data_IF_812722211955
#
_entry.id   IF_812722211955
#
_cell.length_a   1.000
_cell.length_b   1.000
_cell.length_c   1.000
_cell.angle_alpha   90.00
_cell.angle_beta   90.00
_cell.angle_gamma   90.00
#
_symmetry.space_group_name_H-M   'P 1'
#
loop_
_entity.id
_entity.type
_entity.pdbx_description
1 polymer ?
#
# COMPACT_ATOMS: atom_id res chain seq x y z
N UNK A 1 -46.16 -60.19 -12.45
CA UNK A 1 -44.82 -60.35 -12.54
C UNK A 1 -44.26 -59.10 -11.80
N UNK A 2 -43.64 -59.53 -10.50
CA UNK A 2 -42.79 -60.48 -9.77
C UNK A 2 -40.96 -59.22 -10.63
N UNK A 3 -40.49 -59.18 -9.42
CA UNK A 3 -39.94 -59.07 -8.05
C UNK A 3 -39.11 -57.99 -8.07
N UNK A 4 -38.85 -57.30 -6.98
CA UNK A 4 -37.67 -56.87 -6.01
C UNK A 4 -36.94 -58.19 -5.78
N UNK A 5 -35.94 -57.23 -5.00
CA UNK A 5 -34.31 -56.74 -4.89
C UNK A 5 -33.22 -57.35 -4.83
N UNK A 6 -31.79 -56.52 -4.98
CA UNK A 6 -30.52 -57.03 -4.01
C UNK A 6 -29.31 -55.93 -3.98
N UNK A 7 -29.30 -55.93 -2.21
CA UNK A 7 -28.54 -55.30 -1.12
C UNK A 7 -27.75 -56.42 -1.02
N UNK A 8 -26.46 -55.82 -1.18
CA UNK A 8 -25.40 -56.78 -0.48
C UNK A 8 -23.98 -55.94 0.41
N UNK A 9 -24.21 -55.78 1.62
CA UNK A 9 -23.40 -55.52 2.42
C UNK A 9 -22.74 -56.88 2.99
N UNK A 10 -21.23 -57.05 3.08
CA UNK A 10 -20.62 -58.03 3.91
C UNK A 10 -19.79 -57.21 4.78
N UNK A 11 -19.82 -57.73 6.13
CA UNK A 11 -18.89 -57.43 6.98
C UNK A 11 -17.63 -58.13 7.32
N UNK A 12 -16.60 -58.09 8.29
CA UNK A 12 -15.38 -59.04 8.29
C UNK A 12 -14.26 -58.67 9.41
N UNK A 13 -14.88 -59.26 11.04
CA UNK A 13 -14.25 -58.89 12.36
C UNK A 13 -12.52 -59.21 12.20
N UNK A 14 -11.94 -58.77 13.35
CA UNK A 14 -10.39 -59.41 13.42
C UNK A 14 -10.23 -58.98 14.41
N UNK A 15 -10.30 -59.16 15.73
CA UNK A 15 -9.21 -59.06 16.85
C UNK A 15 -8.12 -58.14 17.25
N UNK A 16 -8.07 -57.91 18.92
CA UNK A 16 -7.29 -57.23 19.82
C UNK A 16 -5.94 -57.64 19.61
N UNK A 17 -4.61 -56.95 19.76
CA UNK A 17 -3.40 -56.93 20.51
C UNK A 17 -3.13 -55.76 21.04
N UNK A 18 -2.80 -55.70 22.88
CA UNK A 18 -2.20 -54.66 23.32
C UNK A 18 -0.80 -55.19 23.17
N UNK A 19 -0.28 -53.92 23.40
CA UNK A 19 1.66 -53.99 23.78
C UNK A 19 2.20 -52.30 23.74
N UNK A 20 2.24 -52.62 25.19
CA UNK A 20 2.61 -51.23 26.08
C UNK A 20 3.78 -50.43 25.38
N UNK A 21 4.29 -49.24 25.55
CA UNK A 21 5.32 -48.69 25.79
C UNK A 21 5.68 -47.96 24.70
N UNK A 22 6.22 -46.13 24.46
CA UNK A 22 7.21 -45.58 25.16
C UNK A 22 6.88 -44.20 24.66
N UNK A 23 7.30 -43.49 25.96
CA UNK A 23 7.62 -41.53 25.81
C UNK A 23 7.47 -41.44 24.57
N UNK A 24 7.53 -40.26 23.77
CA UNK A 24 8.01 -39.38 23.14
C UNK A 24 7.41 -37.59 23.40
N UNK A 25 7.72 -37.07 24.18
CA UNK A 25 7.73 -35.27 24.48
C UNK A 25 7.07 -35.37 23.13
N UNK A 26 6.05 -34.38 23.10
CA UNK A 26 5.76 -33.40 22.32
C UNK A 26 5.52 -31.74 22.53
N UNK A 27 6.15 -30.68 22.42
CA UNK A 27 6.00 -29.80 23.21
C UNK A 27 5.31 -28.55 22.30
N UNK A 28 4.14 -28.91 22.51
CA UNK A 28 3.10 -27.95 21.87
C UNK A 28 3.26 -25.76 22.23
N UNK A 29 4.53 -25.68 21.98
CA UNK A 29 4.66 -24.62 21.57
C UNK A 29 3.60 -23.24 21.38
N UNK A 30 2.95 -22.92 22.06
CA UNK A 30 2.13 -21.94 21.64
C UNK A 30 3.06 -20.92 21.55
N UNK A 31 2.82 -20.48 19.91
CA UNK A 31 3.35 -19.32 19.58
C UNK A 31 2.04 -18.19 19.04
N UNK A 32 1.91 -17.39 20.18
CA UNK A 32 1.31 -16.19 20.02
C UNK A 32 1.42 -15.48 18.62
N UNK A 33 0.33 -15.35 17.90
CA UNK A 33 0.76 -14.48 16.29
C UNK A 33 1.32 -13.45 16.41
N UNK A 34 2.40 -12.88 15.83
CA UNK A 34 2.76 -11.82 15.97
C UNK A 34 2.16 -11.62 14.87
N UNK A 35 1.33 -10.14 15.53
CA UNK A 35 1.21 -8.94 14.21
C UNK A 35 2.43 -8.76 13.51
N UNK A 36 2.36 -9.69 12.37
CA UNK A 36 3.55 -8.92 11.16
C UNK A 36 2.83 -7.64 10.75
N UNK A 37 3.44 -6.75 11.13
CA UNK A 37 3.21 -5.01 9.94
C UNK A 37 4.34 -5.39 9.23
N UNK A 38 3.47 -5.91 8.10
CA UNK A 38 4.29 -6.26 6.69
C UNK A 38 3.80 -4.90 6.02
N UNK A 39 5.07 -3.75 6.20
CA UNK A 39 5.07 -3.34 5.14
C UNK A 39 5.38 -3.47 4.12
N UNK A 40 4.08 -3.29 2.90
CA UNK A 40 4.21 -3.78 1.30
C UNK A 40 5.32 -2.74 0.93
N UNK A 41 6.31 -3.54 0.29
CA UNK A 41 7.40 -2.74 -0.39
C UNK A 41 6.53 -2.38 -1.59
N UNK A 42 6.44 -1.18 -2.30
CA UNK A 42 5.91 -0.88 -3.34
C UNK A 42 6.94 -0.09 -4.75
N UNK A 43 7.02 0.25 -5.21
CA UNK A 43 7.79 0.46 -6.54
C UNK A 43 7.67 2.03 -6.15
N UNK A 44 9.03 2.45 -6.21
CA UNK A 44 9.63 3.64 -5.63
C UNK A 44 9.15 4.70 -6.54
N UNK A 45 8.65 4.57 -8.15
CA UNK A 45 8.14 5.72 -9.15
C UNK A 45 7.20 5.92 -8.63
N UNK A 46 6.21 5.13 -7.85
CA UNK A 46 5.29 5.94 -7.39
C UNK A 46 5.24 7.05 -6.46
N UNK A 47 6.37 7.55 -5.78
CA UNK A 47 6.92 8.36 -5.21
C UNK A 47 7.34 9.90 -5.82
N UNK A 48 7.57 10.79 -5.39
CA UNK A 48 7.83 12.22 -5.72
C UNK A 48 8.09 12.79 -4.53
N UNK A 49 9.25 14.19 -4.58
CA UNK A 49 9.47 15.13 -4.07
C UNK A 49 8.28 16.33 -4.32
N UNK A 50 7.83 16.55 -3.00
CA UNK A 50 6.77 18.14 -2.99
C UNK A 50 7.58 18.39 -3.48
N UNK A 51 6.89 19.52 -4.88
CA UNK A 51 7.83 20.96 -4.97
C UNK A 51 8.20 22.06 -4.71
N UNK A 52 7.08 22.29 -3.70
CA UNK A 52 6.67 23.63 -3.34
C UNK A 52 8.16 23.21 -2.09
N UNK A 53 8.24 22.14 -1.60
CA UNK A 53 9.17 21.85 -0.33
C UNK A 53 10.80 22.02 -0.75
N UNK A 54 10.93 21.59 -2.18
CA UNK A 54 12.13 21.22 -2.98
C UNK A 54 12.73 22.77 -3.14
N UNK A 55 11.55 23.57 -3.73
CA UNK A 55 11.94 24.83 -4.23
C UNK A 55 12.01 25.72 -3.15
N UNK A 56 11.18 26.03 -2.31
CA UNK A 56 11.78 26.10 -0.99
C UNK A 56 12.98 25.87 -0.65
N UNK A 57 13.01 25.20 0.35
CA UNK A 57 14.69 24.51 0.22
C UNK A 57 15.57 24.78 -0.72
N UNK A 58 15.36 24.69 -2.10
CA UNK A 58 16.77 25.37 -2.94
C UNK A 58 16.49 26.84 -2.59
N UNK A 59 15.39 27.85 -2.68
CA UNK A 59 15.76 29.28 -2.52
C UNK A 59 15.93 29.81 -1.42
N UNK A 60 16.11 28.78 -0.21
CA UNK A 60 16.83 29.30 0.74
C UNK A 60 18.42 28.86 0.67
N UNK A 61 18.39 28.09 -0.20
CA UNK A 61 20.10 28.07 -0.05
C UNK A 61 20.33 29.72 -0.89
N UNK A 62 21.69 29.50 -0.21
CA UNK A 62 22.49 31.04 0.09
C UNK A 62 22.96 31.16 -1.87
N UNK A 63 23.92 30.41 -1.65
CA UNK A 63 24.18 30.31 -2.79
C UNK A 63 24.46 28.90 -3.63
N UNK A 64 23.81 28.69 -5.20
CA UNK A 64 24.41 27.89 -6.15
C UNK A 64 25.51 26.40 -5.36
N UNK A 65 27.12 27.58 -4.92
CA UNK A 65 28.01 26.73 -4.83
C UNK A 65 27.86 26.31 -3.79
N UNK A 66 26.93 26.37 -2.65
CA UNK A 66 26.94 25.89 -1.22
C UNK A 66 25.94 24.91 -1.06
N UNK A 67 25.46 24.40 -2.40
CA UNK A 67 24.08 23.15 -2.64
C UNK A 67 24.77 21.88 -1.70
N UNK A 68 24.16 21.77 -1.01
CA UNK A 68 24.87 20.39 -0.63
C UNK A 68 24.83 19.26 -1.21
N UNK A 69 25.49 17.93 -0.70
CA UNK A 69 25.22 16.68 -1.68
C UNK A 69 24.20 15.85 -1.58
N UNK A 70 23.41 16.05 -0.55
CA UNK A 70 22.13 15.72 -0.51
C UNK A 70 20.68 15.97 -1.34
N UNK A 71 21.11 17.33 -1.20
CA UNK A 71 19.73 18.48 -1.98
C UNK A 71 20.58 18.24 -3.83
N UNK A 72 21.68 18.04 -4.23
CA UNK A 72 21.61 17.77 -5.34
C UNK A 72 21.56 16.29 -5.43
N UNK A 73 21.49 15.29 -5.05
CA UNK A 73 20.95 14.27 -4.71
C UNK A 73 19.42 13.96 -4.71
N UNK A 74 18.67 15.21 -4.09
CA UNK A 74 17.21 14.96 -4.58
C UNK A 74 16.78 15.67 -5.52
N UNK A 75 16.94 16.73 -6.20
CA UNK A 75 17.20 17.15 -7.21
C UNK A 75 17.38 15.84 -8.49
N UNK A 76 18.64 15.34 -8.36
CA UNK A 76 18.66 14.29 -9.21
C UNK A 76 17.35 12.88 -9.21
N UNK A 77 16.88 12.92 -7.90
CA UNK A 77 15.88 11.61 -7.87
C UNK A 77 14.97 12.25 -8.50
N UNK A 78 14.69 13.55 -8.13
CA UNK A 78 13.16 13.97 -8.81
C UNK A 78 13.35 14.55 -10.29
N UNK A 79 14.42 14.43 -11.07
CA UNK A 79 15.03 14.80 -12.11
C UNK A 79 13.73 14.14 -13.10
N UNK A 80 13.67 13.29 -12.86
CA UNK A 80 12.31 12.57 -14.02
C UNK A 80 11.14 13.10 -13.96
N UNK A 81 10.53 13.47 -12.59
CA UNK A 81 9.17 14.33 -11.94
C UNK A 81 9.50 15.71 -12.86
N UNK A 82 10.39 16.37 -13.33
CA UNK A 82 10.63 17.45 -13.55
C UNK A 82 10.63 17.37 -14.88
N UNK A 83 10.99 16.81 -15.77
CA UNK A 83 10.54 16.64 -17.01
C UNK A 83 9.17 15.73 -17.80
N UNK A 84 8.87 14.54 -16.95
CA UNK A 84 7.76 14.02 -17.75
C UNK A 84 6.38 14.83 -16.76
N UNK A 85 6.73 15.04 -15.57
CA UNK A 85 5.51 15.89 -14.60
C UNK A 85 4.35 14.98 -14.71
N UNK A 86 3.01 15.45 -14.96
CA UNK A 86 2.40 14.95 -15.08
C UNK A 86 1.70 13.31 -15.60
N UNK A 87 3.00 13.28 -16.52
CA UNK A 87 2.73 12.08 -17.34
C UNK A 87 3.28 10.85 -16.48
N UNK A 88 4.06 11.21 -15.07
CA UNK A 88 4.53 10.20 -14.63
C UNK A 88 3.16 9.40 -13.51
N UNK A 89 2.02 10.54 -13.58
CA UNK A 89 1.25 9.76 -12.99
C UNK A 89 0.63 8.03 -13.59
N UNK A 90 0.73 7.31 -12.79
CA UNK A 90 0.22 5.50 -13.58
C UNK A 90 -1.05 5.41 -13.21
N UNK A 91 -1.70 4.52 -14.09
CA UNK A 91 -3.27 4.12 -14.17
C UNK A 91 -3.29 3.54 -13.42
N UNK A 92 -4.72 3.40 -12.77
CA UNK A 92 -5.34 2.60 -11.54
C UNK A 92 -4.64 1.30 -11.06
N UNK A 93 -4.38 1.15 -10.03
CA UNK A 93 -3.42 -0.27 -10.00
C UNK A 93 -4.16 -1.10 -8.80
N UNK A 94 -4.42 -2.31 -8.76
CA UNK A 94 -4.82 -3.22 -7.77
C UNK A 94 -4.00 -3.76 -6.66
N UNK A 95 -2.78 -3.84 -7.02
CA UNK A 95 -1.82 -4.16 -5.84
C UNK A 95 -1.46 -2.15 -5.04
N UNK A 96 -1.53 -1.40 -5.79
CA UNK A 96 -1.96 0.06 -4.85
C UNK A 96 -2.52 0.35 -4.12
N UNK A 97 -4.05 -0.18 -4.69
CA UNK A 97 -5.32 -0.21 -3.98
C UNK A 97 -5.54 -0.80 -2.77
N UNK A 98 -4.79 -2.48 -2.52
CA UNK A 98 -4.54 -3.42 -1.63
C UNK A 98 -3.69 -3.26 -0.88
N UNK A 99 -2.79 -2.04 -1.06
CA UNK A 99 -1.69 -1.68 -0.12
C UNK A 99 -2.01 -0.42 0.62
N UNK A 100 -3.12 0.41 0.45
CA UNK A 100 -4.00 1.17 1.47
C UNK A 100 -4.85 0.66 2.54
N UNK A 101 -4.68 -0.73 2.48
CA UNK A 101 -5.31 -1.45 3.18
C UNK A 101 -4.70 -1.80 4.31
N UNK A 102 -3.40 -1.34 4.14
CA UNK A 102 -2.10 -1.40 5.56
C UNK A 102 -2.14 -0.20 5.92
N UNK A 103 -1.65 -0.63 7.26
CA UNK A 103 -1.47 1.30 8.31
C UNK A 103 -0.37 1.31 8.03
N UNK A 104 0.61 1.06 6.99
CA UNK A 104 1.52 1.98 6.78
C UNK A 104 2.34 1.00 5.20
N UNK A 105 2.98 1.91 4.30
CA UNK A 105 3.35 1.44 2.93
C UNK A 105 4.83 1.92 2.70
N UNK A 106 5.47 1.45 2.08
CA UNK A 106 6.93 1.53 2.24
C UNK A 106 6.97 1.79 0.66
N UNK A 107 7.87 3.08 -0.17
CA UNK A 107 8.02 3.29 -1.14
C UNK A 107 9.28 3.38 -1.48
N UNK A 108 10.29 2.27 -1.75
CA UNK A 108 11.90 2.66 -1.88
C UNK A 108 12.09 2.94 -0.12
N UNK A 109 12.92 4.06 0.03
CA UNK A 109 13.70 4.92 1.26
C UNK A 109 12.51 5.58 1.90
N UNK A 110 11.31 6.13 1.18
CA UNK A 110 9.95 6.92 1.81
C UNK A 110 8.98 5.42 2.63
N UNK A 111 8.28 5.94 3.36
CA UNK A 111 7.12 5.10 4.34
C UNK A 111 6.31 6.50 4.86
N UNK A 112 4.78 5.92 4.03
CA UNK A 112 3.57 6.49 4.51
C UNK A 112 2.87 5.89 5.31
N UNK A 113 2.23 6.53 6.09
CA UNK A 113 1.13 6.23 7.29
C UNK A 113 0.04 6.07 6.66
N UNK A 114 -1.11 5.29 6.41
CA UNK A 114 -2.32 5.46 5.87
C UNK A 114 -3.52 5.35 6.79
N UNK A 115 -3.84 7.23 7.15
CA UNK A 115 -5.78 7.53 7.51
C UNK A 115 -6.17 7.14 6.90
N UNK A 116 -7.30 6.39 7.40
CA UNK A 116 -8.54 5.98 7.01
C UNK A 116 -9.22 6.82 6.42
N UNK A 117 -9.54 7.95 7.17
CA UNK A 117 -10.34 8.94 6.05
C UNK A 117 -9.64 9.65 5.33
N UNK A 118 -8.06 9.60 4.97
CA UNK A 118 -7.57 10.16 3.71
C UNK A 118 -7.43 9.01 2.92
N UNK A 119 -7.38 7.83 2.97
CA UNK A 119 -7.96 6.92 1.83
C UNK A 119 -9.23 6.69 1.40
N UNK A 120 -10.28 7.04 1.78
CA UNK A 120 -11.71 6.66 1.17
C UNK A 120 -11.90 8.38 0.75
N UNK A 121 -11.10 9.11 0.72
CA UNK A 121 -11.27 10.52 -0.07
C UNK A 121 -10.27 10.17 -1.53
N UNK A 122 -9.16 9.38 -1.04
CA UNK A 122 -8.19 8.85 -1.97
C UNK A 122 -8.76 7.74 -3.25
N UNK A 123 -9.68 6.73 -2.81
CA UNK A 123 -10.21 5.68 -3.67
C UNK A 123 -11.28 6.67 -4.59
N UNK A 124 -11.90 7.66 -3.69
CA UNK A 124 -13.22 8.28 -4.47
C UNK A 124 -12.16 8.98 -5.83
N UNK A 125 -11.06 9.70 -5.54
CA UNK A 125 -10.50 10.91 -6.19
C UNK A 125 -9.47 10.06 -7.14
N UNK A 126 -9.09 8.78 -6.78
CA UNK A 126 -8.58 7.73 -8.10
C UNK A 126 -9.72 7.28 -9.18
N UNK A 127 -10.72 7.16 -8.92
CA UNK A 127 -11.45 6.83 -9.75
C UNK A 127 -12.00 7.94 -10.49
N UNK A 128 -12.06 9.38 -10.31
CA UNK A 128 -12.23 10.46 -10.95
C UNK A 128 -10.93 10.58 -12.18
N UNK A 129 -9.83 10.90 -10.99
CA UNK A 129 -8.30 11.40 -11.75
C UNK A 129 -8.20 10.00 -12.64
N UNK A 130 -8.94 8.99 -12.94
CA UNK A 130 -8.19 7.48 -13.40
C UNK A 130 -6.60 7.11 -13.49
N UNK A 131 -6.02 7.42 -12.08
CA UNK A 131 -4.59 7.40 -11.44
C UNK A 131 -4.54 6.45 -10.04
N UNK A 132 -3.16 6.20 -10.16
CA UNK A 132 -2.56 4.97 -9.30
C UNK A 132 -3.22 5.16 -7.94
N UNK A 133 -3.76 4.56 -6.95
CA UNK A 133 -4.60 4.87 -5.77
C UNK A 133 -3.29 5.06 -4.76
N UNK A 134 -2.42 4.67 -4.65
CA UNK A 134 -1.70 5.35 -3.41
C UNK A 134 -0.47 6.74 -4.02
N UNK A 135 -0.53 6.67 -5.52
CA UNK A 135 -0.24 8.31 -6.35
C UNK A 135 -1.44 9.35 -5.61
N UNK A 136 -2.68 8.88 -5.97
CA UNK A 136 -3.66 9.35 -5.67
C UNK A 136 -3.81 9.90 -3.48
N UNK A 137 -3.19 8.66 -3.20
CA UNK A 137 -3.28 8.82 -1.40
C UNK A 137 -2.37 9.96 -1.29
N UNK A 138 -0.99 10.06 -1.85
CA UNK A 138 -0.10 10.90 -1.70
C UNK A 138 -0.53 12.12 -2.25
N UNK A 139 -1.55 12.78 -3.17
CA UNK A 139 -1.77 14.17 -3.45
C UNK A 139 -2.80 14.52 -2.07
N UNK A 140 -3.69 13.95 -1.92
CA UNK A 140 -4.97 13.88 -1.01
C UNK A 140 -4.57 14.04 0.56
N UNK A 141 -3.14 13.73 0.84
CA UNK A 141 -2.50 14.14 1.70
C UNK A 141 -2.32 15.27 1.96
N UNK A 142 -0.88 15.22 1.11
CA UNK A 142 0.20 16.72 1.09
C UNK A 142 -1.37 17.86 0.93
N UNK A 143 -2.38 18.06 0.19
CA UNK A 143 -3.81 18.66 -0.41
C UNK A 143 -3.71 18.95 1.18
N UNK A 144 -4.27 18.28 2.39
CA UNK A 144 -5.14 18.70 3.57
C UNK A 144 -4.20 18.87 4.71
N UNK A 145 -2.74 18.31 4.45
CA UNK A 145 -1.78 19.16 5.17
C UNK A 145 -1.22 20.63 4.87
N UNK A 146 -1.66 20.74 3.62
CA UNK A 146 -0.97 22.25 3.04
C UNK A 146 -2.53 23.56 3.35
N UNK A 147 -3.29 23.12 4.12
CA UNK A 147 -4.42 23.95 4.50
C UNK A 147 -5.71 24.02 4.38
N UNK A 148 -6.38 22.63 4.04
CA UNK A 148 -7.63 22.20 3.51
C UNK A 148 -8.27 21.26 4.14
N UNK A 149 -9.45 21.18 4.65
CA UNK A 149 -10.05 20.62 5.05
C UNK A 149 -10.61 19.34 3.95
N UNK A 150 -10.59 17.83 4.49
CA UNK A 150 -10.97 16.65 3.76
C UNK A 150 -12.22 16.76 2.82
N UNK A 151 -13.42 17.67 3.51
CA UNK A 151 -14.20 17.96 2.64
C UNK A 151 -13.74 18.58 1.04
N UNK A 152 -12.99 18.99 0.43
CA UNK A 152 -12.82 20.13 -0.39
C UNK A 152 -12.03 19.09 -1.42
N UNK A 153 -11.74 17.90 -0.84
CA UNK A 153 -11.44 16.61 -2.04
C UNK A 153 -12.44 16.15 -2.75
N UNK A 154 -13.84 16.18 -1.78
CA UNK A 154 -14.68 15.68 -2.36
C UNK A 154 -15.76 16.67 -3.22
N UNK A 155 -15.33 17.96 -3.48
CA UNK A 155 -15.74 18.89 -4.57
C UNK A 155 -15.02 18.64 -6.43
N UNK A 156 -15.74 19.44 -6.85
CA UNK A 156 -14.80 19.53 -8.47
C UNK A 156 -14.00 20.15 -8.76
N UNK A 157 -13.60 21.20 -7.35
CA UNK A 157 -12.60 22.06 -7.66
C UNK A 157 -11.16 20.78 -7.40
N UNK A 158 -11.02 19.93 -6.92
CA UNK A 158 -10.13 19.35 -7.12
C UNK A 158 -9.13 18.96 -7.94
N UNK A 159 -10.27 18.34 -8.93
CA UNK A 159 -9.57 18.62 -10.38
C UNK A 159 -8.53 19.74 -10.74
N UNK A 160 -9.10 20.92 -10.70
CA UNK A 160 -8.86 22.26 -10.86
C UNK A 160 -7.64 22.44 -10.40
N UNK A 161 -7.60 22.18 -9.30
CA UNK A 161 -6.48 22.83 -8.10
C UNK A 161 -5.46 21.07 -8.58
N UNK A 162 -5.18 19.69 -8.90
CA UNK A 162 -4.39 18.69 -9.06
C UNK A 162 -3.84 19.28 -10.76
N UNK A 163 -4.93 19.93 -11.34
CA UNK A 163 -4.19 20.84 -12.25
C UNK A 163 -3.31 21.80 -12.32
N UNK A 164 -3.60 22.50 -11.31
CA UNK A 164 -2.70 23.70 -11.30
C UNK A 164 -1.66 24.04 -10.25
N UNK A 165 -0.93 22.59 -9.77
CA UNK A 165 0.22 22.11 -9.17
C UNK A 165 0.93 21.39 -10.24
#
# INVERSE_FOLDING_TARGET
MASTPAVTSSSGSGTLSISTTAVATDSASLTAATISTTSKLLDESLWWESFVVLLEELDSAPTLSDLDDNMVNKLKRNHPWFLDSVSRFKSPNELSRRALDSNEISLGLHSIVIEPKLKEAALRASKVLCLDEVQTYILVSRSVENDRSIARVEGQDFLQWVMLF
#
